data_IF_825637540683
#
_entry.id   IF_825637540683
#
_cell.length_a   1.000
_cell.length_b   1.000
_cell.length_c   1.000
_cell.angle_alpha   90.00
_cell.angle_beta   90.00
_cell.angle_gamma   90.00
#
_symmetry.space_group_name_H-M   'P 1'
#
loop_
_entity.id
_entity.type
_entity.pdbx_description
1 polymer ?
#
# COMPACT_ATOMS: atom_id res chain seq x y z
N UNK A 1 -3.98 -17.83 31.00
CA UNK A 1 -3.51 -16.73 30.38
C UNK A 1 -4.43 -16.79 28.82
N UNK A 2 -4.57 -15.74 28.67
CA UNK A 2 -5.32 -15.38 27.03
C UNK A 2 -3.97 -15.66 26.33
N UNK A 3 -4.52 -16.28 24.81
CA UNK A 3 -3.71 -16.73 23.95
C UNK A 3 -3.83 -15.41 23.11
N UNK A 4 -2.27 -15.10 23.14
CA UNK A 4 -2.55 -14.28 22.44
C UNK A 4 -1.77 -14.84 20.39
N UNK A 5 -2.82 -13.99 19.62
CA UNK A 5 -2.75 -14.19 18.29
C UNK A 5 -1.53 -13.44 17.54
N UNK A 6 -0.80 -14.32 16.99
CA UNK A 6 0.83 -13.55 16.58
C UNK A 6 0.50 -12.34 15.98
N UNK A 7 -0.55 -12.32 15.29
CA UNK A 7 -1.30 -11.09 14.18
C UNK A 7 -1.69 -9.61 14.86
N UNK A 8 -1.62 -9.71 16.06
CA UNK A 8 -1.80 -8.74 16.70
C UNK A 8 -0.82 -7.77 17.75
N UNK A 9 0.45 -8.60 17.83
CA UNK A 9 1.22 -8.12 18.58
C UNK A 9 1.59 -6.37 18.12
N UNK A 10 1.51 -6.13 17.55
CA UNK A 10 2.14 -4.57 16.47
C UNK A 10 0.65 -3.89 16.79
N UNK A 11 -0.09 -4.40 17.45
CA UNK A 11 -1.41 -3.38 17.94
C UNK A 11 -1.50 -3.07 19.26
N UNK A 12 -1.68 -1.85 19.91
CA UNK A 12 -1.76 -1.38 21.53
C UNK A 12 -2.87 -0.59 21.14
N UNK A 13 -3.37 -1.11 23.03
CA UNK A 13 -4.51 -0.45 23.49
C UNK A 13 -4.18 0.63 24.25
N UNK A 14 -4.88 1.61 24.61
CA UNK A 14 -4.64 2.68 25.81
C UNK A 14 -5.96 2.36 26.60
N UNK A 15 -5.82 2.25 27.97
CA UNK A 15 -7.13 2.27 29.21
C UNK A 15 -8.58 2.40 28.16
N UNK A 16 -8.46 3.92 27.65
CA UNK A 16 -9.64 4.01 27.31
C UNK A 16 -10.03 3.78 25.99
N UNK A 17 -9.58 2.76 25.83
CA UNK A 17 -10.18 2.01 24.70
C UNK A 17 -9.60 2.11 23.14
N UNK A 18 -8.95 3.11 23.08
CA UNK A 18 -8.26 3.61 21.88
C UNK A 18 -6.76 2.81 21.34
N UNK A 19 -7.07 1.79 20.15
CA UNK A 19 -6.24 1.41 19.52
C UNK A 19 -4.89 2.42 18.53
N UNK A 20 -4.17 2.34 18.46
CA UNK A 20 -2.63 2.58 18.13
C UNK A 20 -2.01 1.22 17.53
N UNK A 21 -1.36 1.61 16.37
CA UNK A 21 -0.01 0.64 15.54
C UNK A 21 1.02 0.95 16.64
N UNK A 22 1.97 -0.34 16.94
CA UNK A 22 3.06 -0.10 17.90
C UNK A 22 4.22 0.67 17.36
N UNK A 23 4.59 1.13 18.12
CA UNK A 23 5.94 2.26 18.27
C UNK A 23 6.37 2.07 19.24
N UNK A 24 8.13 2.14 19.00
CA UNK A 24 8.70 2.10 20.47
C UNK A 24 8.70 3.36 21.24
N UNK A 25 8.28 4.02 20.72
CA UNK A 25 8.21 5.56 21.36
C UNK A 25 6.26 4.99 22.68
N UNK A 26 5.47 4.29 21.82
CA UNK A 26 4.16 4.19 22.62
C UNK A 26 4.39 2.80 23.34
N UNK A 27 5.83 2.00 23.23
CA UNK A 27 5.83 0.66 24.26
C UNK A 27 6.60 1.26 25.52
N UNK A 28 7.08 2.35 25.39
CA UNK A 28 7.53 3.10 26.81
C UNK A 28 6.47 3.34 27.33
N UNK A 29 5.38 3.47 27.43
CA UNK A 29 4.23 4.36 28.49
C UNK A 29 3.49 3.01 29.26
N UNK A 30 3.07 3.57 30.35
CA UNK A 30 2.48 2.46 31.34
C UNK A 30 1.22 2.22 31.21
N UNK A 31 0.11 3.01 30.06
CA UNK A 31 -1.07 2.95 30.15
C UNK A 31 -1.14 1.90 28.63
N UNK A 32 -0.27 1.88 28.30
CA UNK A 32 -0.17 1.09 26.40
C UNK A 32 -0.29 -0.14 26.68
N UNK A 33 -1.23 -1.07 26.44
CA UNK A 33 -1.19 -2.41 26.64
C UNK A 33 -1.19 -3.38 25.34
N UNK A 34 -0.91 -4.49 25.26
CA UNK A 34 -1.39 -5.15 24.23
C UNK A 34 -2.68 -5.31 23.82
N UNK A 35 -3.09 -5.04 22.61
CA UNK A 35 -4.90 -5.36 22.05
C UNK A 35 -5.04 -6.77 22.51
N UNK A 36 -6.19 -7.24 24.13
CA UNK A 36 -6.31 -8.60 24.00
C UNK A 36 -7.86 -8.25 22.68
N UNK A 37 -7.79 -8.91 21.99
CA UNK A 37 -8.93 -9.30 21.05
C UNK A 37 -10.34 -9.82 21.64
N UNK A 38 -10.27 -10.65 22.62
CA UNK A 38 -11.17 -11.61 23.58
C UNK A 38 -11.93 -10.13 24.44
N UNK A 39 -11.44 -9.05 25.22
CA UNK A 39 -12.07 -7.85 25.73
C UNK A 39 -12.65 -7.49 24.72
N UNK A 40 -11.81 -6.94 23.42
CA UNK A 40 -12.58 -6.06 22.71
C UNK A 40 -13.14 -6.27 21.78
N UNK A 41 -13.87 -7.82 21.54
CA UNK A 41 -14.61 -8.26 20.94
C UNK A 41 -15.96 -8.43 21.91
N UNK A 42 -15.64 -8.38 22.94
CA UNK A 42 -16.50 -8.37 24.52
C UNK A 42 -17.28 -7.01 24.81
N UNK A 43 -16.34 -6.03 24.23
CA UNK A 43 -16.93 -4.71 24.82
C UNK A 43 -17.73 -4.37 23.07
N UNK A 44 -17.33 -4.79 22.15
CA UNK A 44 -18.28 -4.40 21.04
C UNK A 44 -19.13 -5.39 20.54
N UNK A 45 -19.60 -6.29 21.31
CA UNK A 45 -20.86 -6.96 21.39
C UNK A 45 -21.70 -6.09 22.71
N UNK A 46 -20.89 -6.10 23.46
CA UNK A 46 -21.72 -5.37 24.46
C UNK A 46 -22.68 -3.82 23.82
N UNK A 47 -21.46 -3.19 22.98
CA UNK A 47 -21.64 -1.90 22.94
C UNK A 47 -23.07 -1.97 21.61
N UNK A 48 -23.21 -2.96 20.85
CA UNK A 48 -23.71 -3.17 19.90
C UNK A 48 -25.11 -3.82 20.80
N UNK A 49 -25.09 -4.37 21.58
CA UNK A 49 -26.64 -5.05 22.42
C UNK A 49 -26.97 -3.58 23.17
N UNK A 50 -26.35 -2.77 23.64
CA UNK A 50 -26.72 -1.30 24.36
C UNK A 50 -27.53 -0.88 23.58
N UNK A 51 -26.66 -0.33 21.59
CA UNK A 51 -27.26 0.61 20.87
C UNK A 51 -28.46 -0.41 20.42
N UNK A 52 -28.62 -1.81 20.02
CA UNK A 52 -30.14 -2.41 19.46
C UNK A 52 -30.82 -2.38 20.46
N UNK A 53 -31.15 -2.24 21.98
CA UNK A 53 -31.74 -2.05 23.05
C UNK A 53 -32.23 -0.60 23.70
N UNK A 54 -31.65 0.34 21.94
CA UNK A 54 -32.09 1.65 22.48
C UNK A 54 -31.86 2.14 23.21
N UNK A 55 -30.12 2.14 23.77
CA UNK A 55 -29.97 2.94 24.69
C UNK A 55 -29.42 4.05 24.36
N UNK A 56 -29.48 4.45 23.12
CA UNK A 56 -29.40 6.11 22.57
C UNK A 56 -30.77 6.53 21.88
N UNK A 57 -31.15 7.77 22.95
CA UNK A 57 -31.99 8.17 22.42
C UNK A 57 -31.94 9.02 21.40
N UNK A 58 -33.00 9.59 20.47
CA UNK A 58 -33.47 9.71 18.72
C UNK A 58 -32.19 10.88 18.69
N UNK A 59 -32.36 11.91 19.51
CA UNK A 59 -31.19 13.21 19.51
C UNK A 59 -29.60 13.11 19.54
N UNK A 60 -29.37 11.95 20.57
CA UNK A 60 -28.22 11.51 20.67
C UNK A 60 -27.58 10.65 19.33
N UNK A 61 -28.40 9.95 18.50
CA UNK A 61 -28.55 9.67 17.39
C UNK A 61 -28.18 10.17 16.23
N UNK A 62 -29.06 11.51 16.28
CA UNK A 62 -28.73 12.29 15.41
C UNK A 62 -27.76 13.09 15.44
N UNK A 63 -27.04 13.80 16.54
CA UNK A 63 -25.66 14.37 16.68
C UNK A 63 -24.57 13.30 16.61
N UNK A 64 -24.55 12.02 17.00
CA UNK A 64 -23.77 11.22 16.64
C UNK A 64 -23.28 10.59 15.12
N UNK A 65 -25.02 10.76 14.40
CA UNK A 65 -24.65 10.93 12.49
C UNK A 65 -23.71 11.79 12.34
N UNK A 66 -24.40 13.18 12.56
CA UNK A 66 -24.25 14.38 12.25
C UNK A 66 -22.23 14.20 12.76
N UNK A 67 -21.76 14.02 13.84
CA UNK A 67 -20.62 14.00 14.24
C UNK A 67 -19.50 12.89 13.53
N UNK A 68 -20.03 12.07 13.15
CA UNK A 68 -19.50 10.81 12.15
C UNK A 68 -19.61 11.47 10.46
N UNK A 69 -20.75 12.31 9.98
CA UNK A 69 -20.35 12.62 8.73
C UNK A 69 -18.89 13.65 8.58
N UNK A 70 -19.25 14.31 9.84
CA UNK A 70 -18.43 15.45 9.80
C UNK A 70 -16.62 15.29 9.96
N UNK A 71 -16.56 13.84 10.61
CA UNK A 71 -15.22 12.87 10.31
C UNK A 71 -14.85 12.36 9.40
N UNK A 72 -15.90 11.58 8.63
CA UNK A 72 -15.59 11.16 7.32
C UNK A 72 -15.09 12.90 6.67
N UNK A 73 -15.96 13.59 6.42
CA UNK A 73 -15.59 14.90 5.73
C UNK A 73 -14.04 15.13 5.82
N UNK A 74 -14.10 15.15 7.21
CA UNK A 74 -12.02 15.63 7.52
C UNK A 74 -11.14 14.85 7.26
N UNK A 75 -11.62 13.35 7.32
CA UNK A 75 -11.00 12.20 6.85
C UNK A 75 -10.70 12.31 5.27
N UNK A 76 -11.71 12.64 3.93
CA UNK A 76 -11.17 12.76 2.77
C UNK A 76 -10.42 14.17 2.51
N UNK A 77 -10.62 15.14 3.44
CA UNK A 77 -10.05 16.39 3.46
C UNK A 77 -8.55 16.31 3.68
N UNK A 78 -7.97 15.06 4.52
CA UNK A 78 -6.85 14.95 5.12
C UNK A 78 -6.18 14.29 4.01
N UNK A 79 -6.88 13.10 3.74
CA UNK A 79 -6.25 12.34 2.63
C UNK A 79 -6.19 12.80 1.12
N UNK A 80 -6.79 13.96 0.93
CA UNK A 80 -6.43 14.79 -0.16
C UNK A 80 -5.23 15.93 0.25
N UNK A 81 -5.14 16.34 1.01
CA UNK A 81 -4.29 17.04 1.56
C UNK A 81 -2.88 16.19 1.50
N UNK A 82 -2.60 14.71 2.00
CA UNK A 82 -2.04 13.90 1.91
C UNK A 82 -1.36 13.74 0.51
N UNK A 83 -1.92 13.50 -0.09
CA UNK A 83 -2.09 13.56 -1.75
C UNK A 83 -0.58 14.98 -2.44
N UNK A 84 -1.52 15.84 -1.67
CA UNK A 84 -1.56 17.34 -2.59
C UNK A 84 0.15 17.34 -1.74
N UNK A 85 0.33 17.20 -0.71
CA UNK A 85 1.43 17.14 -0.40
C UNK A 85 2.47 16.25 -0.50
N UNK A 86 2.28 14.96 -1.37
CA UNK A 86 3.24 13.99 -1.95
C UNK A 86 3.44 14.72 -3.01
N UNK A 87 2.55 14.88 -3.60
CA UNK A 87 3.13 15.55 -5.17
C UNK A 87 3.48 17.17 -5.13
N UNK A 88 3.24 18.14 -4.08
CA UNK A 88 4.44 19.26 -3.61
C UNK A 88 5.65 18.58 -3.68
N UNK A 89 6.00 17.40 -2.28
CA UNK A 89 7.38 16.79 -2.05
C UNK A 89 7.98 16.70 -2.99
N UNK A 90 7.46 16.02 -4.54
CA UNK A 90 7.98 15.63 -5.83
C UNK A 90 8.34 16.81 -6.70
N UNK A 91 7.57 17.67 -6.14
CA UNK A 91 7.83 19.03 -7.54
C UNK A 91 9.13 19.18 -6.71
N UNK A 92 9.67 19.59 -5.41
CA UNK A 92 10.80 20.31 -4.66
C UNK A 92 11.54 19.21 -4.80
N UNK A 93 11.75 17.72 -4.57
CA UNK A 93 13.07 16.91 -5.11
C UNK A 93 13.34 16.94 -6.31
N UNK A 94 12.24 17.27 -7.27
CA UNK A 94 12.81 17.50 -8.76
C UNK A 94 13.22 18.72 -9.29
N UNK A 95 12.75 19.98 -8.08
CA UNK A 95 13.31 21.19 -7.85
C UNK A 95 14.98 21.51 -6.84
N UNK A 96 15.15 20.46 -6.55
CA UNK A 96 16.70 20.32 -5.60
C UNK A 96 17.62 19.65 -6.19
N UNK A 97 17.10 18.99 -7.30
CA UNK A 97 18.63 18.44 -8.64
C UNK A 97 19.34 19.53 -8.69
N UNK A 98 20.82 20.04 -7.94
CA UNK A 98 21.54 20.62 -8.64
C UNK A 98 21.92 20.68 -10.55
N UNK A 99 21.91 21.52 -10.87
CA UNK A 99 22.14 21.37 -12.48
C UNK A 99 23.53 20.57 -12.64
N UNK A 100 23.72 19.57 -12.56
CA UNK A 100 25.28 18.56 -12.96
C UNK A 100 25.54 19.42 -14.61
N UNK A 101 26.37 20.59 -14.33
CA UNK A 101 27.51 21.33 -14.78
C UNK A 101 28.43 19.70 -14.66
N UNK A 102 28.44 19.08 -16.17
CA UNK A 102 29.75 18.23 -17.17
C UNK A 102 29.06 18.45 -18.26
N UNK A 103 29.77 19.28 -18.70
CA UNK A 103 29.73 19.62 -20.49
C UNK A 103 30.18 18.30 -21.01
N UNK A 104 29.52 18.17 -22.02
CA UNK A 104 30.03 18.03 -23.74
C UNK A 104 28.84 16.30 -24.18
N UNK A 105 29.25 16.51 -25.22
CA UNK A 105 27.84 15.48 -26.00
C UNK A 105 28.47 14.46 -26.72
N UNK A 106 27.20 13.49 -26.39
CA UNK A 106 27.41 12.64 -27.55
C UNK A 106 26.05 11.57 -27.71
N UNK A 107 25.22 11.82 -28.53
CA UNK A 107 24.50 11.80 -28.80
C UNK A 107 24.19 10.20 -29.58
N UNK A 108 24.60 9.59 -29.23
CA UNK A 108 25.02 8.28 -29.40
C UNK A 108 24.54 6.68 -28.50
N UNK A 109 24.58 7.38 -26.91
CA UNK A 109 24.66 6.23 -25.95
C UNK A 109 23.76 6.68 -25.23
N UNK A 110 22.48 6.89 -25.68
CA UNK A 110 21.11 7.41 -24.93
C UNK A 110 20.35 6.39 -24.64
N UNK A 111 20.19 5.02 -26.25
CA UNK A 111 19.23 3.92 -25.69
C UNK A 111 19.83 2.18 -25.06
N UNK A 112 21.18 2.28 -25.12
CA UNK A 112 21.94 1.47 -24.59
C UNK A 112 22.11 1.64 -22.79
N UNK A 113 22.49 2.69 -22.52
CA UNK A 113 22.12 3.11 -21.21
C UNK A 113 21.16 2.57 -20.50
N UNK A 114 20.03 3.49 -21.15
CA UNK A 114 18.59 3.53 -20.86
C UNK A 114 17.82 2.16 -20.74
N UNK A 115 18.43 1.09 -21.68
CA UNK A 115 18.07 -0.06 -21.57
C UNK A 115 18.86 -1.25 -20.05
N UNK A 116 20.20 -0.63 -20.04
CA UNK A 116 20.89 -1.19 -19.38
C UNK A 116 20.80 -0.43 -18.31
N UNK A 117 19.98 0.17 -17.37
CA UNK A 117 19.28 1.01 -16.67
C UNK A 117 17.98 0.50 -16.18
N UNK A 118 17.42 -0.01 -17.47
CA UNK A 118 16.03 -1.01 -17.13
C UNK A 118 16.11 -2.35 -16.79
N UNK A 119 17.10 -2.67 -17.36
CA UNK A 119 17.85 -4.22 -16.85
C UNK A 119 18.05 -4.07 -15.42
N UNK A 120 19.05 -3.42 -15.50
CA UNK A 120 19.37 -3.37 -13.52
C UNK A 120 18.07 -2.93 -12.48
N UNK A 121 16.93 -2.05 -13.06
CA UNK A 121 15.92 -2.07 -11.93
C UNK A 121 15.28 -3.11 -12.07
N UNK A 122 14.78 -4.38 -13.36
CA UNK A 122 13.52 -5.26 -13.02
C UNK A 122 14.89 -6.45 -12.75
N UNK A 123 16.21 -6.17 -12.42
CA UNK A 123 16.83 -7.15 -11.82
C UNK A 123 16.85 -7.04 -9.90
N UNK A 124 16.55 -5.93 -9.57
CA UNK A 124 16.18 -5.37 -8.14
C UNK A 124 15.20 -5.71 -8.19
N UNK A 125 13.74 -5.75 -8.83
CA UNK A 125 12.77 -5.81 -8.47
C UNK A 125 12.12 -7.45 -8.28
N UNK A 126 11.22 -7.56 -7.13
CA UNK A 126 11.08 -9.07 -6.86
C UNK A 126 10.03 -9.36 -7.16
N UNK A 127 9.12 -8.55 -8.08
CA UNK A 127 8.23 -9.08 -9.22
C UNK A 127 8.66 -9.70 -10.71
N UNK A 128 9.59 -9.18 -11.06
CA UNK A 128 10.43 -9.27 -12.02
C UNK A 128 10.77 -10.59 -12.27
N UNK A 129 11.83 -11.18 -10.71
CA UNK A 129 12.32 -12.05 -10.50
C UNK A 129 11.67 -13.13 -10.30
N UNK A 130 10.02 -13.04 -10.05
CA UNK A 130 8.81 -13.99 -9.54
C UNK A 130 8.23 -14.38 -10.67
N UNK A 131 8.01 -13.41 -11.69
CA UNK A 131 7.68 -13.63 -13.61
C UNK A 131 8.70 -14.46 -13.93
N UNK A 132 10.32 -14.39 -13.82
CA UNK A 132 11.23 -15.05 -14.78
C UNK A 132 11.03 -16.73 -13.76
N UNK A 133 11.12 -16.91 -12.62
CA UNK A 133 10.61 -17.96 -12.11
C UNK A 133 9.49 -18.63 -12.25
N UNK A 134 8.44 -18.28 -13.23
CA UNK A 134 7.35 -19.17 -12.79
C UNK A 134 7.57 -20.48 -13.45
N UNK A 135 6.73 -21.54 -13.38
CA UNK A 135 7.14 -23.15 -13.75
C UNK A 135 6.80 -23.41 -14.82
N UNK A 136 5.21 -22.71 -15.11
CA UNK A 136 4.81 -23.25 -16.42
C UNK A 136 3.88 -22.06 -16.91
N UNK A 137 3.32 -22.78 -17.98
CA UNK A 137 2.39 -21.68 -19.13
C UNK A 137 1.04 -21.00 -18.56
N UNK A 138 0.48 -21.65 -17.84
CA UNK A 138 -0.64 -21.22 -16.65
C UNK A 138 -0.12 -20.43 -15.92
N UNK A 139 0.81 -20.54 -15.19
CA UNK A 139 1.44 -19.86 -14.15
C UNK A 139 1.57 -18.40 -14.58
N UNK A 140 1.92 -17.94 -15.83
CA UNK A 140 2.49 -16.76 -16.43
C UNK A 140 0.85 -15.93 -17.15
N UNK A 141 0.06 -17.12 -17.82
CA UNK A 141 -1.49 -16.42 -17.90
C UNK A 141 -2.10 -16.16 -17.14
N UNK A 142 -2.58 -16.62 -15.48
CA UNK A 142 -3.04 -16.27 -14.25
C UNK A 142 -2.25 -15.27 -13.36
N UNK A 143 -1.02 -14.95 -14.08
CA UNK A 143 -0.73 -13.50 -13.52
C UNK A 143 -0.86 -12.21 -14.90
N UNK A 144 -0.52 -13.01 -15.80
CA UNK A 144 -1.38 -11.53 -16.79
C UNK A 144 -2.56 -10.94 -16.47
N UNK A 145 -3.22 -11.92 -16.38
CA UNK A 145 -5.05 -12.01 -16.09
C UNK A 145 -5.11 -11.00 -15.05
N UNK A 146 -4.63 -11.32 -13.51
CA UNK A 146 -4.52 -10.73 -12.54
C UNK A 146 -3.87 -9.72 -12.40
N UNK A 147 -3.28 -9.48 -12.71
CA UNK A 147 -2.03 -8.17 -12.38
C UNK A 147 -2.26 -6.90 -14.01
N UNK A 148 -2.80 -7.30 -15.14
CA UNK A 148 -3.37 -6.48 -16.12
C UNK A 148 -4.56 -7.19 -16.89
N UNK A 149 -5.17 -7.53 -16.52
CA UNK A 149 -6.49 -8.15 -17.08
C UNK A 149 -6.73 -8.56 -18.85
N UNK A 150 -5.33 -8.66 -18.79
CA UNK A 150 -5.14 -9.38 -20.67
C UNK A 150 -5.15 -11.09 -20.22
N UNK A 151 -6.27 -11.56 -21.69
CA UNK A 151 -6.05 -12.86 -21.66
C UNK A 151 -4.99 -13.18 -22.34
N UNK A 152 -3.97 -13.97 -22.54
CA UNK A 152 -3.02 -14.04 -23.16
C UNK A 152 -3.27 -15.56 -24.22
N UNK A 153 -3.02 -15.83 -25.31
CA UNK A 153 -2.82 -16.70 -26.30
C UNK A 153 -1.95 -17.78 -25.38
N UNK A 154 -2.07 -19.19 -25.54
CA UNK A 154 -1.35 -20.51 -25.12
C UNK A 154 -0.02 -20.81 -26.28
N UNK A 155 -0.34 -20.24 -27.30
CA UNK A 155 0.34 -20.81 -28.25
C UNK A 155 1.95 -20.86 -28.14
N UNK A 156 2.05 -19.38 -27.73
CA UNK A 156 3.42 -19.16 -27.78
C UNK A 156 4.65 -19.72 -26.79
N UNK A 157 5.81 -20.31 -26.99
CA UNK A 157 6.63 -21.05 -25.79
C UNK A 157 6.62 -20.25 -24.61
N UNK A 158 6.78 -20.83 -23.06
CA UNK A 158 7.04 -20.43 -21.84
C UNK A 158 7.53 -19.87 -22.37
N UNK A 159 9.11 -19.83 -21.94
CA UNK A 159 10.01 -18.45 -22.23
C UNK A 159 9.53 -17.20 -23.53
N UNK A 160 8.45 -17.17 -24.16
CA UNK A 160 8.02 -16.34 -25.16
C UNK A 160 6.74 -15.44 -24.31
N UNK A 161 6.41 -16.49 -23.22
CA UNK A 161 4.98 -16.27 -22.05
C UNK A 161 5.49 -15.00 -21.42
N UNK A 162 6.66 -15.23 -20.99
CA UNK A 162 7.63 -15.10 -19.59
C UNK A 162 8.11 -13.19 -19.93
N UNK A 163 8.59 -13.49 -21.42
CA UNK A 163 8.97 -12.33 -22.34
C UNK A 163 8.42 -11.04 -22.04
N UNK A 164 6.83 -11.54 -22.44
CA UNK A 164 5.94 -10.82 -22.69
C UNK A 164 5.16 -10.57 -21.25
N UNK A 165 4.90 -11.01 -20.66
CA UNK A 165 4.84 -10.32 -19.23
C UNK A 165 5.74 -9.56 -18.43
N UNK A 166 7.35 -9.86 -18.64
CA UNK A 166 8.38 -8.94 -18.06
C UNK A 166 8.20 -7.75 -18.74
N UNK A 167 8.00 -7.70 -20.22
CA UNK A 167 7.88 -6.44 -20.99
C UNK A 167 6.71 -5.28 -20.49
N UNK A 168 5.48 -6.19 -20.57
CA UNK A 168 4.22 -5.41 -19.90
C UNK A 168 4.48 -4.99 -18.74
N UNK A 169 5.09 -5.89 -17.86
CA UNK A 169 5.61 -5.56 -16.24
C UNK A 169 6.59 -3.88 -16.54
N UNK A 170 7.56 -4.28 -16.98
CA UNK A 170 8.47 -2.70 -17.22
C UNK A 170 7.64 -1.73 -17.59
N UNK A 171 7.15 -1.83 -18.60
CA UNK A 171 6.55 -0.77 -19.41
C UNK A 171 5.52 0.08 -17.92
N UNK A 172 4.84 -0.37 -17.68
CA UNK A 172 3.84 0.07 -16.56
C UNK A 172 5.06 0.49 -15.53
N UNK A 173 5.90 -0.21 -14.89
CA UNK A 173 6.97 0.11 -14.10
C UNK A 173 7.75 1.62 -14.41
N UNK A 174 7.95 0.88 -15.83
CA UNK A 174 8.47 2.56 -15.97
C UNK A 174 7.74 3.68 -16.39
N UNK A 175 6.43 3.87 -16.75
CA UNK A 175 5.19 4.24 -16.84
C UNK A 175 4.94 5.51 -15.51
N UNK A 176 5.27 4.25 -14.61
CA UNK A 176 4.25 4.62 -13.41
C UNK A 176 5.82 5.48 -12.54
N UNK A 177 7.27 5.54 -13.03
CA UNK A 177 8.51 6.10 -12.39
C UNK A 177 8.43 7.13 -13.50
N UNK A 178 7.50 7.79 -14.50
CA UNK A 178 8.10 8.94 -15.34
C UNK A 178 8.81 9.20 -16.36
N UNK A 179 9.41 8.17 -16.51
CA UNK A 179 10.46 7.86 -17.45
C UNK A 179 10.18 6.85 -18.96
#
# INVERSE_FOLDING_TARGET
>A
MPRMIPQCQWLRQLGSGHIYHWTPTLALREDMVALDIESAEARIKAIKTFLEEGGMDAQSRAEYSERLTKAHEVAKELTRMEVDMEAARARKEAASLPPSEKDQPDQQTTEEQAEERRQQILEKDPTAKRIAAMPHKKAVREFMMIEFGEEIDTEPKLDELKAMALDRYSKRLFEAEGL
#
